data_IF_973570886842
#
_entry.id   IF_973570886842
#
_cell.length_a   1.000
_cell.length_b   1.000
_cell.length_c   1.000
_cell.angle_alpha   90.00
_cell.angle_beta   90.00
_cell.angle_gamma   90.00
#
_symmetry.space_group_name_H-M   'P 1'
#
loop_
_entity.id
_entity.type
_entity.pdbx_description
1 polymer ?
#
# COMPACT_ATOMS: atom_id res chain seq x y z
N UNK A 1 -28.68 -4.84 1.78
CA UNK A 1 -27.58 -4.84 1.41
C UNK A 1 -26.75 -4.98 2.75
N UNK A 2 -25.52 -6.13 3.07
CA UNK A 2 -25.37 -7.24 4.51
C UNK A 2 -24.96 -6.29 5.58
N UNK A 3 -25.03 -6.56 6.68
CA UNK A 3 -24.30 -5.47 7.76
C UNK A 3 -22.58 -5.69 7.20
N UNK A 4 -22.06 -6.73 6.75
CA UNK A 4 -20.36 -6.77 5.89
C UNK A 4 -20.19 -5.79 5.07
N UNK A 5 -21.37 -5.38 3.53
CA UNK A 5 -21.72 -4.15 2.92
C UNK A 5 -20.96 -2.76 3.96
N UNK A 6 -22.29 -2.75 5.16
CA UNK A 6 -21.52 -1.49 5.59
C UNK A 6 -20.41 -1.44 6.27
N UNK A 7 -20.05 -2.13 7.23
CA UNK A 7 -18.70 -2.76 7.36
C UNK A 7 -17.95 -2.31 6.70
N UNK A 8 -17.68 -2.73 5.53
CA UNK A 8 -16.53 -1.46 4.35
C UNK A 8 -16.78 -0.83 4.04
N UNK A 9 -18.39 -0.42 4.09
CA UNK A 9 -18.66 1.25 3.67
C UNK A 9 -17.79 2.09 4.56
N UNK A 10 -17.98 1.45 5.48
CA UNK A 10 -17.48 2.53 7.17
C UNK A 10 -15.98 2.78 7.43
N UNK A 11 -15.55 1.07 6.95
CA UNK A 11 -14.12 1.57 6.98
C UNK A 11 -13.29 1.99 5.91
N UNK A 12 -14.11 2.16 4.48
CA UNK A 12 -13.17 3.06 3.41
C UNK A 12 -13.86 4.56 3.58
N UNK A 13 -15.00 4.43 4.25
CA UNK A 13 -15.06 5.84 4.54
C UNK A 13 -14.05 6.87 5.54
N UNK A 14 -13.65 5.95 7.03
CA UNK A 14 -12.53 5.92 7.91
C UNK A 14 -11.58 6.34 6.79
N UNK A 15 -10.53 5.11 6.22
CA UNK A 15 -9.36 5.41 5.68
C UNK A 15 -9.55 6.81 4.75
N UNK A 16 -10.59 6.85 4.24
CA UNK A 16 -10.57 8.54 3.11
C UNK A 16 -10.30 9.39 3.97
N UNK A 17 -10.68 9.61 5.12
CA UNK A 17 -10.72 10.81 6.17
C UNK A 17 -9.58 10.84 6.64
N UNK A 18 -8.99 9.75 7.03
CA UNK A 18 -7.64 9.75 7.57
C UNK A 18 -6.42 10.38 6.47
N UNK A 19 -6.69 9.56 5.95
CA UNK A 19 -5.35 9.84 4.63
C UNK A 19 -5.91 10.74 3.91
N UNK A 20 -7.12 11.68 3.64
CA UNK A 20 -7.25 12.86 3.01
C UNK A 20 -6.88 13.82 4.15
N UNK A 21 -7.02 13.87 4.96
CA UNK A 21 -6.67 14.59 6.50
C UNK A 21 -4.55 15.11 6.52
N UNK A 22 -4.04 13.36 6.88
CA UNK A 22 -2.68 12.97 6.25
C UNK A 22 -2.19 13.72 4.80
N UNK A 23 -2.80 13.90 3.82
CA UNK A 23 -2.72 14.58 2.80
C UNK A 23 -2.10 15.53 2.66
N UNK A 24 -3.46 16.50 3.11
CA UNK A 24 -3.80 18.01 3.53
C UNK A 24 -2.68 18.19 4.56
N UNK A 25 -1.90 17.89 5.70
CA UNK A 25 -1.11 17.91 6.92
C UNK A 25 -0.04 17.71 6.36
N UNK A 26 0.44 17.18 5.38
CA UNK A 26 1.80 17.35 4.52
C UNK A 26 3.11 16.81 5.41
N UNK A 27 2.71 16.55 6.76
CA UNK A 27 3.90 15.79 7.15
C UNK A 27 4.57 14.26 6.94
N UNK A 28 6.02 13.93 6.71
CA UNK A 28 6.44 13.06 6.15
C UNK A 28 6.26 11.81 7.70
N UNK A 29 5.11 11.08 6.73
CA UNK A 29 4.90 9.65 7.81
C UNK A 29 3.66 9.61 8.23
N UNK A 30 2.84 10.68 7.95
CA UNK A 30 1.66 10.89 8.34
C UNK A 30 0.13 9.96 7.57
N UNK A 31 1.07 9.37 5.69
CA UNK A 31 0.37 8.57 5.53
C UNK A 31 0.37 7.28 5.04
N UNK A 32 -0.67 6.34 5.17
CA UNK A 32 -0.53 4.95 5.28
C UNK A 32 0.26 4.21 4.08
N UNK A 33 0.10 4.87 2.45
CA UNK A 33 0.91 5.22 1.16
C UNK A 33 2.60 4.99 1.63
N UNK A 34 3.11 6.35 2.60
CA UNK A 34 4.37 6.20 2.71
C UNK A 34 4.57 5.11 3.66
N UNK A 35 3.84 4.72 4.70
CA UNK A 35 4.02 3.27 5.68
C UNK A 35 4.44 1.91 4.53
N UNK A 36 3.67 2.09 3.70
CA UNK A 36 3.53 0.79 2.59
C UNK A 36 4.80 0.90 1.78
N UNK A 37 4.87 2.26 1.27
CA UNK A 37 6.61 2.38 0.55
C UNK A 37 7.74 2.08 1.37
N UNK A 38 7.88 2.55 2.54
CA UNK A 38 8.70 1.85 3.50
C UNK A 38 8.82 0.30 3.57
N UNK A 39 7.42 -0.08 3.79
CA UNK A 39 7.73 -1.69 3.97
C UNK A 39 8.33 -2.54 2.77
N UNK A 40 7.92 -1.87 1.79
CA UNK A 40 8.65 -2.61 0.35
C UNK A 40 9.79 -2.03 0.05
N UNK A 41 10.42 -0.97 0.38
CA UNK A 41 11.24 -0.33 -0.02
C UNK A 41 11.16 -0.06 -1.27
N UNK A 42 9.76 0.96 -1.73
CA UNK A 42 9.52 1.27 -2.75
C UNK A 42 9.74 2.75 -3.24
N UNK A 43 9.75 3.53 -2.07
CA UNK A 43 9.75 5.02 -1.70
C UNK A 43 10.48 5.37 -2.84
N UNK A 44 10.27 6.76 -3.26
CA UNK A 44 11.02 7.29 -3.79
C UNK A 44 12.38 7.84 -3.51
N UNK A 45 13.74 8.06 -3.70
CA UNK A 45 14.97 8.47 -3.47
C UNK A 45 14.94 10.10 -3.76
N UNK A 46 15.24 10.40 -2.19
CA UNK A 46 15.22 11.84 -2.21
C UNK A 46 16.83 13.20 -2.77
N UNK A 47 16.70 13.98 -3.15
CA UNK A 47 18.17 14.10 -3.88
C UNK A 47 18.99 14.45 -2.81
N UNK A 48 20.34 13.80 -2.81
CA UNK A 48 21.45 13.98 -1.86
C UNK A 48 21.20 12.97 -0.64
N UNK A 49 20.65 11.97 -0.85
CA UNK A 49 20.45 10.80 -0.19
C UNK A 49 21.28 9.51 -0.38
N UNK A 50 22.05 9.20 0.31
CA UNK A 50 22.93 7.62 -0.40
C UNK A 50 21.76 6.50 -1.20
N UNK A 51 22.75 5.90 -1.90
CA UNK A 51 22.52 4.67 -2.46
C UNK A 51 21.66 3.87 -1.75
N UNK A 52 20.61 3.26 -1.68
CA UNK A 52 20.26 2.04 -0.37
C UNK A 52 20.68 0.95 -1.04
N UNK A 53 21.20 -0.14 0.34
CA UNK A 53 22.15 -1.02 0.05
C UNK A 53 20.83 -2.11 -0.70
N UNK A 54 21.31 -2.92 -1.33
CA UNK A 54 20.43 -4.00 -2.24
C UNK A 54 20.58 -5.53 -1.07
N UNK A 55 19.48 -5.38 -0.39
CA UNK A 55 18.93 -6.17 0.84
C UNK A 55 18.98 -7.10 -0.21
N UNK A 56 18.68 -9.15 0.39
CA UNK A 56 17.86 -9.57 0.09
C UNK A 56 16.53 -9.94 0.25
N UNK A 57 16.30 -8.98 1.93
CA UNK A 57 15.33 -9.07 2.53
C UNK A 57 14.32 -8.11 1.83
N UNK A 58 15.29 -6.94 1.31
CA UNK A 58 14.18 -6.21 0.45
C UNK A 58 13.88 -6.27 -0.89
N UNK A 59 14.65 -7.42 -1.30
CA UNK A 59 14.57 -7.90 -3.00
C UNK A 59 12.96 -8.68 -2.72
N UNK A 60 13.40 -9.40 -1.53
CA UNK A 60 11.90 -10.33 -1.25
C UNK A 60 11.02 -9.74 -0.51
N UNK A 61 10.61 -8.80 0.06
CA UNK A 61 9.64 -8.06 -0.08
C UNK A 61 9.14 -7.77 -1.55
N UNK A 62 9.76 -6.71 -2.33
CA UNK A 62 9.12 -6.31 -3.73
C UNK A 62 8.85 -7.29 -4.71
N UNK A 63 9.54 -8.77 -4.43
CA UNK A 63 9.03 -9.69 -4.86
C UNK A 63 7.00 -10.33 -4.80
N UNK A 64 7.52 -10.34 -3.32
CA UNK A 64 6.18 -10.67 -2.95
C UNK A 64 4.64 -10.22 -3.09
N UNK A 65 5.64 -8.35 -3.22
CA UNK A 65 4.43 -7.33 -3.71
C UNK A 65 4.14 -7.50 -4.72
N UNK A 66 4.83 -7.70 -5.92
CA UNK A 66 4.34 -8.53 -7.58
C UNK A 66 3.65 -9.42 -7.69
N UNK A 67 3.68 -10.51 -7.06
CA UNK A 67 3.41 -11.53 -6.96
C UNK A 67 1.94 -11.61 -6.65
N UNK A 68 1.62 -10.63 -5.52
CA UNK A 68 0.43 -10.71 -4.94
C UNK A 68 -0.40 -9.63 -5.37
N UNK A 69 0.17 -8.55 -5.91
CA UNK A 69 -0.52 -7.62 -6.49
C UNK A 69 -1.04 -8.56 -8.17
N UNK A 70 -0.14 -9.28 -9.12
CA UNK A 70 -0.25 -9.89 -9.89
C UNK A 70 -1.40 -10.81 -10.04
N UNK A 71 -1.41 -11.73 -8.57
CA UNK A 71 -2.52 -12.72 -8.24
C UNK A 71 -3.63 -12.72 -7.60
N UNK A 72 -3.86 -10.80 -6.85
CA UNK A 72 -5.13 -9.80 -6.84
C UNK A 72 -5.83 -9.48 -8.19
N UNK A 73 -5.24 -9.36 -8.87
CA UNK A 73 -5.60 -8.72 -10.24
C UNK A 73 -6.18 -9.81 -10.83
N UNK A 74 -5.44 -11.00 -11.15
CA UNK A 74 -6.08 -12.14 -11.78
C UNK A 74 -7.35 -12.70 -10.85
N UNK A 75 -7.29 -12.90 -9.78
CA UNK A 75 -8.56 -13.61 -8.64
C UNK A 75 -9.61 -12.58 -9.23
N UNK A 76 -9.48 -10.95 -9.14
CA UNK A 76 -10.98 -10.38 -9.25
C UNK A 76 -11.09 -10.72 -10.58
N UNK A 77 -10.48 -10.43 -11.77
CA UNK A 77 -10.79 -10.45 -12.95
C UNK A 77 -11.63 -11.69 -13.33
N UNK A 78 -11.04 -12.92 -13.03
CA UNK A 78 -11.34 -14.40 -12.90
C UNK A 78 -12.72 -13.96 -11.92
N UNK A 79 -13.12 -13.70 -11.49
CA UNK A 79 -14.19 -14.00 -10.25
C UNK A 79 -13.90 -14.78 -9.14
N UNK A 80 -12.71 -14.76 -8.89
CA UNK A 80 -12.12 -15.81 -7.71
C UNK A 80 -11.51 -16.95 -8.12
N UNK A 81 -11.57 -17.55 -9.40
CA UNK A 81 -10.78 -18.25 -9.21
C UNK A 81 -9.30 -19.06 -9.41
N UNK A 82 -8.55 -18.15 -9.40
CA UNK A 82 -7.06 -18.24 -9.48
C UNK A 82 -6.47 -17.45 -8.36
#
# INVERSE_FOLDING_TARGET
MSAWTWAWLAWFAWFAVVEGMALFNSRPGDTLSEHVWAWFGTQRRRPGEPERPRSGWTQLRRFLLIAFMAWLSAHFITGGWV
#
